data_IF_246742534802
#
_entry.id   IF_246742534802
#
_cell.length_a   1.000
_cell.length_b   1.000
_cell.length_c   1.000
_cell.angle_alpha   90.00
_cell.angle_beta   90.00
_cell.angle_gamma   90.00
#
_symmetry.space_group_name_H-M   'P 1'
#
loop_
_entity.id
_entity.type
_entity.pdbx_description
1 polymer ?
#
# COMPACT_ATOMS: atom_id res chain seq x y z
N UNK A 1 -1.49 8.11 21.06
CA UNK A 1 -0.63 8.61 20.22
C UNK A 1 0.01 8.57 19.34
N UNK A 2 1.04 7.30 19.64
CA UNK A 2 1.61 6.36 18.85
C UNK A 2 0.72 6.21 17.45
N UNK A 3 -0.23 4.98 17.70
CA UNK A 3 -1.04 4.71 16.76
C UNK A 3 -1.42 5.70 15.56
N UNK A 4 -1.87 6.58 16.54
CA UNK A 4 -2.47 8.31 15.58
C UNK A 4 -1.04 7.92 14.33
N UNK A 5 -0.26 8.70 14.84
CA UNK A 5 1.11 8.55 14.21
C UNK A 5 1.46 7.57 13.35
N UNK A 6 1.34 6.36 13.35
CA UNK A 6 1.66 4.99 13.02
C UNK A 6 0.82 5.43 11.65
N UNK A 7 -0.80 5.81 12.19
CA UNK A 7 -1.31 5.85 10.92
C UNK A 7 -0.98 6.84 9.39
N UNK A 8 -0.93 8.28 10.24
CA UNK A 8 -0.58 9.02 9.57
C UNK A 8 0.85 8.83 8.36
N UNK A 9 1.86 8.71 9.13
CA UNK A 9 2.84 7.41 8.32
C UNK A 9 2.52 6.20 7.20
N UNK A 10 1.41 5.55 7.42
CA UNK A 10 0.91 4.63 6.44
C UNK A 10 -0.17 5.82 5.80
N UNK A 11 -0.60 6.55 5.60
CA UNK A 11 -1.01 7.66 4.63
C UNK A 11 0.02 7.97 4.15
N UNK A 12 1.01 8.95 4.58
CA UNK A 12 1.84 9.31 4.07
C UNK A 12 2.70 8.70 3.07
N UNK A 13 2.56 7.42 3.26
CA UNK A 13 3.78 6.17 2.73
C UNK A 13 2.88 6.02 1.34
N UNK A 14 1.22 5.79 1.37
CA UNK A 14 0.38 5.23 0.60
C UNK A 14 0.38 6.59 -0.36
N UNK A 15 0.32 7.65 -0.02
CA UNK A 15 0.43 8.52 -0.95
C UNK A 15 1.89 8.92 -2.10
N UNK A 16 2.92 8.56 -1.32
CA UNK A 16 4.44 8.20 -2.64
C UNK A 16 3.98 7.34 -3.34
N UNK A 17 3.77 5.72 -2.71
CA UNK A 17 3.24 4.85 -3.96
C UNK A 17 2.38 5.44 -4.96
N UNK A 18 1.08 6.54 -4.87
CA UNK A 18 0.37 6.34 -5.47
C UNK A 18 0.77 7.49 -6.70
N UNK A 19 1.58 8.17 -6.04
CA UNK A 19 2.48 9.42 -7.21
C UNK A 19 3.36 8.89 -7.67
N UNK A 20 4.14 8.17 -7.37
CA UNK A 20 5.17 7.13 -8.36
C UNK A 20 4.47 6.38 -9.30
N UNK A 21 3.44 5.57 -8.95
CA UNK A 21 3.04 4.60 -10.08
C UNK A 21 2.13 5.71 -11.07
N UNK A 22 1.61 7.06 -10.78
CA UNK A 22 1.09 8.03 -11.55
C UNK A 22 2.23 8.47 -12.87
N UNK A 23 3.16 8.72 -11.95
CA UNK A 23 4.42 9.21 -12.89
C UNK A 23 4.94 7.87 -13.64
N UNK A 24 5.00 6.75 -13.19
CA UNK A 24 5.14 5.48 -14.27
C UNK A 24 4.23 4.95 -15.74
N UNK A 25 3.21 5.57 -15.06
CA UNK A 25 1.94 5.48 -16.01
C UNK A 25 2.13 6.67 -17.09
N UNK A 26 2.62 7.99 -16.92
CA UNK A 26 2.15 9.18 -17.37
C UNK A 26 3.22 9.06 -18.24
N UNK A 27 4.65 8.20 -18.29
CA UNK A 27 5.62 7.93 -18.42
C UNK A 27 5.64 7.26 -20.22
N UNK A 28 4.74 6.05 -20.10
CA UNK A 28 4.21 4.96 -20.60
C UNK A 28 3.44 5.65 -21.80
N UNK A 29 2.27 6.34 -21.23
CA UNK A 29 1.50 7.23 -21.94
C UNK A 29 2.29 8.23 -22.89
N UNK A 30 2.97 8.67 -22.97
CA UNK A 30 3.50 10.17 -23.77
C UNK A 30 4.39 9.30 -24.69
N UNK A 31 5.05 8.41 -24.34
CA UNK A 31 5.96 7.50 -25.57
C UNK A 31 5.31 7.02 -26.46
N UNK A 32 3.73 6.73 -26.62
CA UNK A 32 3.66 6.10 -27.38
C UNK A 32 3.34 4.94 -28.21
N UNK A 33 4.05 3.78 -26.97
CA UNK A 33 4.54 2.53 -27.50
C UNK A 33 3.23 1.66 -27.32
N UNK A 34 3.60 1.32 -29.02
CA UNK A 34 2.34 0.72 -29.54
C UNK A 34 2.68 -0.92 -29.16
N UNK A 35 3.56 -1.41 -28.33
CA UNK A 35 3.91 -2.56 -27.88
C UNK A 35 2.79 -3.27 -26.99
N UNK A 36 2.24 -4.44 -27.47
CA UNK A 36 1.20 -5.50 -26.65
C UNK A 36 1.89 -4.95 -25.32
N UNK A 37 3.25 -5.60 -25.27
CA UNK A 37 4.01 -5.58 -24.12
C UNK A 37 3.53 -4.56 -22.82
N UNK A 38 3.67 -3.16 -23.20
CA UNK A 38 3.19 -2.07 -22.76
C UNK A 38 1.87 -1.68 -22.06
N UNK A 39 0.74 -2.70 -23.26
CA UNK A 39 -0.80 -2.32 -22.40
C UNK A 39 -0.32 -3.31 -21.80
N UNK A 40 0.13 -4.53 -21.67
CA UNK A 40 0.12 -5.14 -20.43
C UNK A 40 0.72 -4.66 -19.04
N UNK A 41 1.71 -3.80 -19.27
CA UNK A 41 2.42 -3.03 -18.18
C UNK A 41 1.21 -1.78 -17.88
N UNK A 42 1.15 -1.18 -17.93
CA UNK A 42 -0.50 -0.26 -17.98
C UNK A 42 -1.72 -0.54 -17.84
N UNK A 43 -2.15 -2.07 -17.77
CA UNK A 43 -2.72 -3.09 -16.67
C UNK A 43 -2.54 -3.01 -15.44
N UNK A 44 -1.34 -3.69 -15.57
CA UNK A 44 -0.85 -4.02 -14.20
C UNK A 44 -0.71 -2.62 -12.99
N UNK A 45 -0.22 -1.06 -13.25
CA UNK A 45 -0.25 -0.24 -13.28
C UNK A 45 -1.75 -0.04 -12.39
N UNK A 46 -2.87 0.05 -13.51
CA UNK A 46 -4.21 0.17 -13.03
C UNK A 46 -4.87 -0.54 -11.85
N UNK A 47 -4.69 -1.80 -11.71
CA UNK A 47 -4.40 -3.03 -11.08
C UNK A 47 -3.78 -2.24 -9.81
N UNK A 48 -2.72 -1.90 -9.88
CA UNK A 48 -1.57 -1.56 -8.26
C UNK A 48 -2.62 0.19 -7.71
N UNK A 49 -3.11 0.60 -9.33
CA UNK A 49 -3.83 1.71 -8.36
C UNK A 49 -5.07 1.36 -7.72
N UNK A 50 -5.79 0.76 -8.39
CA UNK A 50 -7.19 0.31 -7.76
C UNK A 50 -6.67 -0.35 -6.38
N UNK A 51 -6.08 -1.15 -6.18
CA UNK A 51 -5.32 -1.80 -4.83
C UNK A 51 -5.01 -0.66 -3.99
N UNK A 52 -3.87 0.23 -4.65
CA UNK A 52 -3.88 1.51 -3.61
C UNK A 52 -4.92 2.31 -2.83
N UNK A 53 -6.11 2.19 -3.52
CA UNK A 53 -7.31 3.26 -3.51
C UNK A 53 -8.62 2.58 -2.70
N UNK A 54 -8.24 0.91 -3.05
CA UNK A 54 -8.94 0.49 -1.01
C UNK A 54 -8.24 0.02 -0.41
N UNK A 55 -6.88 0.54 -0.55
CA UNK A 55 -5.72 0.60 0.98
C UNK A 55 -6.19 1.44 1.88
N UNK A 56 -6.11 2.88 0.92
CA UNK A 56 -6.66 4.11 0.92
C UNK A 56 -7.79 4.43 2.35
N UNK A 57 -9.06 3.74 1.42
CA UNK A 57 -10.08 3.48 1.89
C UNK A 57 -10.39 2.89 3.59
N UNK A 58 -9.00 1.52 3.61
CA UNK A 58 -9.38 1.32 4.93
C UNK A 58 -8.51 2.22 5.79
N UNK A 59 -7.32 2.44 5.66
CA UNK A 59 -6.23 3.43 6.46
C UNK A 59 -7.56 4.36 6.76
N UNK A 60 -7.94 5.21 6.11
CA UNK A 60 -9.25 5.85 6.31
C UNK A 60 -10.47 6.13 7.61
N UNK A 61 -10.56 3.95 7.21
CA UNK A 61 -11.58 3.62 8.13
C UNK A 61 -10.69 3.65 9.65
N UNK A 62 -9.39 2.21 9.40
CA UNK A 62 -8.35 2.76 10.66
C UNK A 62 -8.71 4.00 11.44
N UNK A 63 -8.03 5.47 10.57
CA UNK A 63 -7.94 6.65 11.23
C UNK A 63 -9.47 7.02 12.10
N UNK A 64 -10.54 6.63 11.49
CA UNK A 64 -11.38 7.07 12.02
C UNK A 64 -11.68 5.96 13.71
N UNK A 65 -11.56 4.93 13.34
CA UNK A 65 -11.41 3.90 14.49
C UNK A 65 -10.12 4.43 15.72
N UNK A 66 -9.37 5.31 15.06
CA UNK A 66 -8.21 5.19 16.12
C UNK A 66 -8.63 6.95 16.72
N UNK A 67 -9.46 7.49 16.18
CA UNK A 67 -9.39 9.04 16.80
C UNK A 67 -10.68 9.14 17.46
N UNK A 68 -11.33 8.02 17.69
CA UNK A 68 -12.50 8.43 19.02
C UNK A 68 -12.03 8.34 20.20
N UNK A 69 -10.70 9.16 20.65
CA UNK A 69 -9.96 9.74 21.81
C UNK A 69 -11.02 9.19 23.49
N UNK A 70 -12.01 8.56 23.38
CA UNK A 70 -12.97 8.32 24.50
C UNK A 70 -13.74 6.27 24.29
N UNK A 71 -13.42 5.86 23.39
CA UNK A 71 -14.01 4.62 22.90
C UNK A 71 -12.58 3.21 23.30
N UNK A 72 -12.12 3.81 22.82
CA UNK A 72 -10.62 2.46 22.01
C UNK A 72 -10.48 1.51 23.12
N UNK A 73 -10.10 2.41 24.64
CA UNK A 73 -9.98 1.01 25.67
C UNK A 73 -11.05 0.50 26.43
N UNK A 74 -12.40 0.56 25.99
CA UNK A 74 -13.09 -0.38 26.77
C UNK A 74 -14.55 -0.87 26.11
N UNK A 75 -14.35 -0.84 24.58
CA UNK A 75 -15.12 -0.98 23.54
C UNK A 75 -14.89 -2.26 22.65
N UNK A 76 -15.27 -3.66 23.31
CA UNK A 76 -14.25 -5.14 22.27
C UNK A 76 -14.69 -4.75 20.91
N UNK A 77 -16.18 -3.99 20.42
CA UNK A 77 -16.44 -4.19 18.82
C UNK A 77 -15.54 -3.45 18.18
N UNK A 78 -14.79 -2.05 18.88
CA UNK A 78 -13.95 -0.81 18.44
C UNK A 78 -12.64 -1.92 17.95
N UNK A 79 -12.12 -2.57 18.87
CA UNK A 79 -10.55 -3.26 18.96
C UNK A 79 -11.21 -4.27 17.60
N UNK A 80 -12.08 -5.25 17.21
CA UNK A 80 -12.16 -6.18 16.48
C UNK A 80 -12.39 -5.53 15.38
N UNK A 81 -12.76 -4.29 15.14
CA UNK A 81 -12.91 -3.27 13.39
C UNK A 81 -11.84 -2.87 13.41
N UNK A 82 -10.71 -2.29 14.50
CA UNK A 82 -9.88 -2.16 14.34
C UNK A 82 -8.67 -3.16 13.82
N UNK A 83 -8.92 -4.80 14.27
CA UNK A 83 -8.33 -5.47 14.16
C UNK A 83 -8.45 -6.13 12.33
N UNK A 84 -9.70 -6.14 12.27
CA UNK A 84 -10.23 -6.26 11.27
C UNK A 84 -9.95 -5.63 9.29
N UNK A 85 -9.85 -4.07 10.36
CA UNK A 85 -9.30 -3.35 9.26
C UNK A 85 -7.89 -3.26 8.87
N UNK A 86 -7.09 -3.56 10.13
CA UNK A 86 -5.66 -3.75 10.09
C UNK A 86 -5.06 -5.23 9.10
N UNK A 87 -5.50 -6.07 9.10
CA UNK A 87 -5.87 -7.29 8.58
C UNK A 87 -6.61 -7.04 6.99
N UNK A 88 -7.57 -6.65 7.18
CA UNK A 88 -7.85 -6.01 5.36
C UNK A 88 -6.76 -5.20 4.86
N UNK A 89 -6.02 -4.44 5.32
CA UNK A 89 -4.42 -3.78 5.15
C UNK A 89 -3.98 -4.47 4.47
N UNK A 90 -3.13 -5.32 5.22
CA UNK A 90 -2.27 -6.42 5.32
C UNK A 90 -2.20 -7.43 3.80
N UNK A 91 -3.82 -8.06 3.36
CA UNK A 91 -4.16 -8.49 2.14
C UNK A 91 -4.16 -7.79 1.31
N UNK A 92 -4.61 -6.34 1.23
CA UNK A 92 -4.35 -5.59 0.08
C UNK A 92 -2.40 -5.26 -0.46
N UNK A 93 -2.17 -4.98 0.51
CA UNK A 93 -0.78 -4.53 0.51
C UNK A 93 -0.03 -6.19 -0.11
N UNK A 94 0.00 -7.49 0.13
CA UNK A 94 0.17 -8.73 -0.14
C UNK A 94 -0.10 -8.75 -1.46
N UNK A 95 -1.64 -8.23 -2.15
CA UNK A 95 -1.52 -8.19 -3.57
C UNK A 95 -0.77 -7.28 -4.35
N UNK A 96 -0.77 -5.80 -3.46
CA UNK A 96 -0.06 -5.09 -4.52
C UNK A 96 1.42 -5.69 -4.53
N UNK A 97 2.27 -6.14 -3.71
CA UNK A 97 3.34 -6.68 -3.90
C UNK A 97 3.43 -8.17 -5.39
N UNK A 98 1.91 -8.82 -4.86
CA UNK A 98 2.02 -9.59 -6.02
C UNK A 98 2.16 -9.24 -7.52
N UNK A 99 1.25 -8.08 -7.39
CA UNK A 99 1.32 -7.44 -8.60
C UNK A 99 2.74 -6.47 -9.10
N UNK A 100 3.26 -6.05 -8.02
CA UNK A 100 4.22 -5.27 -8.40
C UNK A 100 5.73 -6.55 -8.87
N UNK A 101 5.36 -7.83 -8.30
CA UNK A 101 6.06 -8.81 -9.12
C UNK A 101 6.40 -8.80 -10.43
N UNK A 102 5.01 -9.16 -10.88
CA UNK A 102 4.85 -8.86 -12.07
C UNK A 102 4.77 -7.67 -12.73
N UNK A 103 4.85 -6.98 -12.44
CA UNK A 103 5.23 -5.58 -13.15
C UNK A 103 6.69 -5.30 -12.58
N UNK A 104 7.88 -6.04 -12.20
CA UNK A 104 9.36 -6.51 -12.50
C UNK A 104 9.31 -7.14 -13.86
N UNK A 105 9.09 -8.54 -13.90
CA UNK A 105 8.96 -9.08 -14.82
C UNK A 105 8.67 -8.74 -16.02
N UNK A 106 7.87 -7.79 -16.22
CA UNK A 106 7.21 -7.41 -17.49
C UNK A 106 8.44 -6.11 -18.06
N UNK A 107 8.84 -5.04 -16.64
CA UNK A 107 9.61 -3.93 -16.78
C UNK A 107 11.21 -4.88 -17.53
N UNK A 108 11.43 -6.09 -16.92
CA UNK A 108 13.20 -6.97 -17.29
C UNK A 108 12.81 -7.10 -18.86
N UNK A 109 11.44 -7.46 -19.52
CA UNK A 109 11.45 -7.79 -20.66
C UNK A 109 11.27 -6.80 -21.92
N UNK A 110 11.31 -5.60 -21.37
CA UNK A 110 11.00 -3.87 -22.04
C UNK A 110 12.99 -3.77 -22.87
N UNK A 111 12.36 -4.00 -23.97
CA UNK A 111 14.07 -3.45 -25.14
C UNK A 111 13.89 -2.40 -25.19
N UNK A 112 13.88 -1.24 -23.83
CA UNK A 112 13.83 0.38 -24.54
C UNK A 112 14.56 0.71 -23.31
N UNK A 113 15.80 0.85 -23.76
CA UNK A 113 16.90 0.85 -22.71
C UNK A 113 17.02 2.77 -22.06
N UNK A 114 16.40 3.29 -22.54
CA UNK A 114 16.23 4.64 -21.95
C UNK A 114 14.92 4.99 -21.13
N UNK A 115 13.51 4.20 -21.71
CA UNK A 115 12.23 3.88 -20.58
C UNK A 115 12.50 2.93 -19.75
N UNK A 116 13.18 2.51 -19.83
CA UNK A 116 13.42 1.10 -18.74
C UNK A 116 14.48 1.83 -17.62
N UNK A 117 14.94 2.56 -17.82
CA UNK A 117 15.94 3.59 -16.46
C UNK A 117 15.31 4.26 -15.38
N UNK A 118 13.82 4.91 -16.28
CA UNK A 118 12.88 5.82 -15.30
C UNK A 118 11.88 4.28 -14.79
N UNK A 119 11.75 3.66 -15.61
CA UNK A 119 10.45 2.52 -14.85
C UNK A 119 11.34 1.59 -13.87
N UNK A 120 12.21 1.53 -13.99
CA UNK A 120 13.29 0.59 -13.13
C UNK A 120 13.48 1.63 -11.68
N UNK A 121 13.67 2.70 -11.58
CA UNK A 121 13.35 3.55 -10.47
C UNK A 121 12.22 3.82 -10.20
N UNK A 122 11.17 4.32 -10.51
CA UNK A 122 9.83 4.00 -10.12
C UNK A 122 9.53 2.56 -9.31
N UNK A 123 10.22 1.71 -10.05
CA UNK A 123 9.99 0.46 -9.28
C UNK A 123 10.48 -0.01 -7.94
N UNK A 124 11.68 0.77 -7.79
CA UNK A 124 12.40 0.59 -7.16
C UNK A 124 12.17 1.21 -5.83
N UNK A 125 11.71 2.31 -5.75
CA UNK A 125 10.83 3.27 -5.01
C UNK A 125 9.54 2.78 -4.86
N UNK A 126 8.67 2.29 -5.74
CA UNK A 126 7.46 1.25 -5.27
C UNK A 126 7.66 0.63 -4.42
N UNK A 127 9.00 -0.21 -4.73
CA UNK A 127 9.17 -1.33 -3.77
C UNK A 127 9.30 -1.54 -2.39
N UNK A 128 10.51 -0.29 -2.00
CA UNK A 128 10.86 0.36 -0.84
C UNK A 128 9.73 0.75 0.04
N UNK A 129 8.87 1.65 -0.90
CA UNK A 129 7.59 2.41 0.17
C UNK A 129 7.01 1.47 0.56
N UNK A 130 6.24 -0.01 -0.41
CA UNK A 130 5.69 -0.70 -0.34
C UNK A 130 6.35 -1.86 0.80
N UNK A 131 7.21 -2.05 1.03
CA UNK A 131 8.01 -2.99 2.10
C UNK A 131 7.59 -2.25 3.60
N UNK A 132 8.29 -0.46 3.24
CA UNK A 132 7.64 0.39 4.90
C UNK A 132 6.29 -0.13 5.00
N UNK A 133 5.44 0.35 4.12
CA UNK A 133 3.81 0.02 4.50
C UNK A 133 3.36 -1.36 5.29
N UNK A 134 4.32 -2.65 4.90
CA UNK A 134 3.65 -3.85 5.20
C UNK A 134 4.72 -3.58 6.46
N UNK A 135 5.89 -2.99 6.57
CA UNK A 135 6.48 -3.20 8.20
C UNK A 135 6.08 -2.43 8.91
N UNK A 136 5.21 -1.11 8.76
CA UNK A 136 4.32 -0.19 9.23
C UNK A 136 3.10 -0.96 10.40
N UNK A 137 2.14 -1.71 9.08
CA UNK A 137 1.55 -2.45 9.42
C UNK A 137 1.95 -4.12 10.37
N UNK A 138 2.55 -4.21 10.44
CA UNK A 138 3.32 -5.55 10.97
C UNK A 138 3.69 -5.37 12.50
N UNK A 139 4.16 -3.87 12.77
CA UNK A 139 4.37 -3.22 14.15
C UNK A 139 3.44 -2.54 14.42
N UNK A 140 2.41 -2.04 13.48
CA UNK A 140 1.14 -1.62 14.38
C UNK A 140 0.59 -3.09 15.84
N UNK A 141 0.73 -2.96 16.75
CA UNK A 141 0.69 -3.33 17.84
C UNK A 141 -0.60 -3.15 18.85
N UNK A 142 -1.87 -3.23 18.55
CA UNK A 142 -2.49 -3.32 20.00
C UNK A 142 -1.57 -3.22 20.84
N UNK A 143 -0.79 -2.55 21.86
CA UNK A 143 -0.34 -3.17 23.43
C UNK A 143 -1.23 -3.61 24.22
N UNK A 144 -2.24 -3.63 23.78
CA UNK A 144 -3.13 -4.59 25.00
C UNK A 144 -2.93 -6.19 24.77
N UNK A 145 -1.71 -6.35 24.67
CA UNK A 145 -2.01 -7.82 26.05
C UNK A 145 -2.91 -7.60 27.01
N UNK A 146 -4.23 -7.99 26.28
CA UNK A 146 -5.29 -8.42 27.44
C UNK A 146 -4.63 -9.32 28.54
N UNK A 147 -4.15 -8.86 29.70
CA UNK A 147 -3.76 -9.27 30.90
C UNK A 147 -4.85 -10.54 31.06
N UNK A 148 -4.28 -11.21 31.05
CA UNK A 148 -4.41 -12.43 31.37
C UNK A 148 -4.95 -12.14 32.88
N UNK A 149 -6.32 -11.65 33.06
CA UNK A 149 -7.75 -11.94 34.24
C UNK A 149 -8.18 -12.86 34.54
N UNK A 150 -7.78 -14.37 34.13
CA UNK A 150 -7.89 -15.45 34.26
C UNK A 150 -7.58 -15.96 35.49
N UNK A 151 -7.48 -15.29 36.31
CA UNK A 151 -7.19 -15.81 38.00
C UNK A 151 -7.31 -14.84 39.12
#
# INVERSE_FOLDING_TARGET
MEVCQSVLELQEHRAVCYNTLEQAFQALLRNQITQSSVEEYMRTCQQIKKLLHSLDERLANLKLSVSCDHCVYENIEHLEQLERCKLEATVSVQKIRKDMKLFKDRLDTLELAEQQSLLRRQYLILSQVMEDIEFLLMEFRNENKLSDKTE
#
